data_IF_717565920760
#
_entry.id   IF_717565920760
#
_cell.length_a   1.000
_cell.length_b   1.000
_cell.length_c   1.000
_cell.angle_alpha   90.00
_cell.angle_beta   90.00
_cell.angle_gamma   90.00
#
_symmetry.space_group_name_H-M   'P 1'
#
loop_
_entity.id
_entity.type
_entity.pdbx_description
1 polymer ?
#
# COMPACT_ATOMS: atom_id res chain seq x y z
N UNK A 1 -3.61 26.20 -4.50
CA UNK A 1 -2.23 25.59 -3.76
C UNK A 1 -2.40 24.18 -3.23
N UNK A 2 -2.31 23.40 -3.63
CA UNK A 2 -2.45 22.00 -3.45
C UNK A 2 -1.86 21.60 -1.47
N UNK A 3 -2.80 20.87 -0.86
CA UNK A 3 -2.72 20.93 0.87
C UNK A 3 -2.04 19.81 0.77
N UNK A 4 -1.01 19.14 0.42
CA UNK A 4 -0.46 17.88 0.23
C UNK A 4 0.36 17.60 1.88
N UNK A 5 -0.06 16.74 2.29
CA UNK A 5 1.17 16.59 3.67
C UNK A 5 1.83 15.00 2.94
N UNK A 6 3.09 16.12 2.52
CA UNK A 6 4.21 15.07 2.30
C UNK A 6 4.85 14.47 3.57
N UNK A 7 4.65 15.08 4.59
CA UNK A 7 5.49 13.92 6.03
C UNK A 7 4.60 12.71 6.07
N UNK A 8 3.74 13.32 6.29
CA UNK A 8 2.51 11.65 6.36
C UNK A 8 2.64 10.61 5.37
N UNK A 9 2.82 11.39 3.60
CA UNK A 9 3.54 10.31 2.54
C UNK A 9 4.45 10.19 3.03
N UNK A 10 5.46 10.92 3.49
CA UNK A 10 6.88 10.28 3.56
C UNK A 10 6.80 8.44 5.24
N UNK A 11 6.36 9.00 6.14
CA UNK A 11 5.92 8.28 7.15
C UNK A 11 4.88 6.79 6.90
N UNK A 12 4.47 6.87 5.54
CA UNK A 12 3.62 5.96 5.38
C UNK A 12 4.13 4.88 4.64
N UNK A 13 5.35 5.57 3.59
CA UNK A 13 6.38 4.83 2.19
C UNK A 13 7.39 4.46 3.48
N UNK A 14 7.53 5.10 4.56
CA UNK A 14 9.02 4.29 5.62
C UNK A 14 8.21 2.63 6.19
N UNK A 15 6.95 2.99 6.40
CA UNK A 15 6.77 2.41 7.12
C UNK A 15 5.89 1.19 6.43
N UNK A 16 5.75 1.38 4.94
CA UNK A 16 5.17 0.53 4.28
C UNK A 16 6.82 -0.56 3.82
N UNK A 17 8.03 0.16 3.88
CA UNK A 17 9.15 -0.30 3.61
C UNK A 17 9.45 -1.44 4.77
N UNK A 18 9.04 -0.96 6.28
CA UNK A 18 9.18 -1.88 6.89
C UNK A 18 8.51 -2.97 7.24
N UNK A 19 7.24 -3.10 6.26
CA UNK A 19 6.34 -4.50 6.41
C UNK A 19 6.66 -5.29 5.22
N UNK A 20 7.29 -4.71 4.17
CA UNK A 20 8.28 -5.56 3.49
C UNK A 20 8.96 -6.43 3.53
N UNK A 21 9.85 -5.71 4.36
CA UNK A 21 10.85 -6.00 4.73
C UNK A 21 10.58 -7.43 6.03
N UNK A 22 9.82 -7.18 6.71
CA UNK A 22 8.99 -8.27 7.59
C UNK A 22 8.58 -9.19 6.93
N UNK A 23 8.24 -8.67 5.70
CA UNK A 23 7.59 -10.29 4.72
C UNK A 23 8.34 -11.09 4.31
N UNK A 24 9.43 -10.31 3.69
CA UNK A 24 10.47 -10.98 3.14
C UNK A 24 11.59 -12.12 4.27
N UNK A 25 11.65 -11.15 5.72
CA UNK A 25 12.13 -11.88 6.42
C UNK A 25 11.69 -13.00 7.46
N UNK A 26 10.00 -13.22 7.29
CA UNK A 26 8.95 -14.31 7.91
C UNK A 26 9.41 -15.68 6.67
N UNK A 27 9.35 -15.33 5.84
CA UNK A 27 9.35 -16.34 4.48
C UNK A 27 10.81 -17.72 4.96
N UNK A 28 10.44 -18.71 4.71
CA UNK A 28 9.07 -19.84 5.09
C UNK A 28 7.96 -19.41 6.23
N UNK A 29 6.65 -19.44 5.88
CA UNK A 29 5.82 -19.32 6.79
C UNK A 29 5.54 -20.47 7.98
N UNK A 30 6.68 -20.66 8.58
CA UNK A 30 6.58 -22.46 9.56
C UNK A 30 6.58 -22.42 10.67
N UNK A 31 6.16 -21.15 11.36
CA UNK A 31 5.89 -20.98 12.70
C UNK A 31 4.70 -19.83 13.26
N UNK A 32 3.73 -20.39 14.08
CA UNK A 32 2.68 -19.52 14.34
C UNK A 32 3.23 -18.24 14.30
N UNK A 33 4.46 -17.58 15.56
CA UNK A 33 4.70 -16.25 15.48
C UNK A 33 5.29 -15.98 13.92
N UNK A 34 6.03 -16.64 12.71
CA UNK A 34 6.31 -15.98 11.48
C UNK A 34 4.32 -15.40 10.72
N UNK A 35 3.63 -16.42 11.03
CA UNK A 35 2.32 -16.37 10.38
C UNK A 35 1.91 -15.27 11.05
N UNK A 36 1.66 -14.92 12.31
CA UNK A 36 1.02 -13.82 12.91
C UNK A 36 2.34 -12.33 12.34
N UNK A 37 3.23 -12.41 12.31
CA UNK A 37 3.80 -11.22 12.02
C UNK A 37 3.75 -10.84 10.31
N UNK A 38 3.60 -12.06 9.45
CA UNK A 38 3.13 -11.63 8.45
C UNK A 38 1.86 -11.18 8.30
N UNK A 39 0.94 -11.83 8.75
CA UNK A 39 -0.51 -11.77 8.88
C UNK A 39 -0.63 -10.12 9.21
N UNK A 40 0.26 -9.34 10.45
CA UNK A 40 0.37 -7.89 10.65
C UNK A 40 1.11 -6.98 9.31
N UNK A 41 2.10 -7.92 9.24
CA UNK A 41 2.70 -7.10 8.03
C UNK A 41 2.06 -6.03 6.72
N UNK A 42 1.16 -7.52 6.80
CA UNK A 42 0.08 -7.45 5.55
C UNK A 42 -0.64 -6.09 5.46
N UNK A 43 -1.41 -6.45 6.66
CA UNK A 43 -2.29 -5.83 6.99
C UNK A 43 -2.08 -4.15 7.53
N UNK A 44 -0.92 -3.92 7.69
CA UNK A 44 -0.63 -2.52 8.04
C UNK A 44 0.38 -2.10 6.56
N UNK A 45 0.69 -2.77 5.72
CA UNK A 45 1.20 -2.49 3.92
C UNK A 45 -0.40 -1.83 3.84
N UNK A 46 -1.25 -2.62 3.97
CA UNK A 46 -2.75 -1.73 3.35
C UNK A 46 -3.10 -0.78 3.68
N UNK A 47 -3.00 -0.84 5.12
CA UNK A 47 -3.37 0.64 5.96
C UNK A 47 -2.05 1.91 5.07
N UNK A 48 -0.88 1.35 4.32
CA UNK A 48 -0.42 2.26 4.75
C UNK A 48 -0.44 2.57 2.80
N UNK A 49 -0.79 2.04 1.95
CA UNK A 49 -1.29 2.09 0.89
C UNK A 49 -2.50 3.27 0.66
N UNK A 50 -3.67 2.51 1.84
CA UNK A 50 -4.71 3.71 1.36
C UNK A 50 -4.61 4.72 1.87
N UNK A 51 -3.86 5.01 3.29
CA UNK A 51 -3.72 6.26 3.74
C UNK A 51 -2.95 6.96 2.79
N UNK A 52 -1.44 6.55 2.18
CA UNK A 52 -0.84 7.49 1.05
C UNK A 52 -2.23 8.07 0.12
N UNK A 53 -2.64 6.77 -0.09
CA UNK A 53 -3.93 7.02 -1.55
C UNK A 53 -4.97 8.08 -1.17
N UNK A 54 -5.43 7.81 0.43
CA UNK A 54 -6.57 9.57 0.60
C UNK A 54 -5.24 10.80 1.02
N UNK A 55 -4.13 10.79 1.41
CA UNK A 55 -3.70 11.78 1.32
C UNK A 55 -2.99 12.47 0.21
N UNK A 56 -3.06 12.05 -1.26
CA UNK A 56 -3.05 12.09 -2.29
C UNK A 56 -4.68 13.24 -2.76
N UNK A 57 -5.58 11.95 -2.44
CA UNK A 57 -6.85 12.72 -2.94
C UNK A 57 -7.35 13.69 -2.35
N UNK A 58 -6.83 13.78 -1.46
CA UNK A 58 -7.13 15.16 -0.72
C UNK A 58 -6.40 16.44 -1.38
N UNK A 59 -5.25 16.01 -1.25
CA UNK A 59 -3.82 17.00 -1.95
C UNK A 59 -3.91 17.26 -2.89
N UNK A 60 -4.66 16.98 -4.30
CA UNK A 60 -4.78 16.87 -5.46
C UNK A 60 -6.12 17.52 -5.45
N UNK A 61 -7.24 17.18 -4.70
CA UNK A 61 -8.78 17.66 -5.08
C UNK A 61 -9.34 16.29 -5.93
N UNK A 62 -9.53 14.84 -6.18
CA UNK A 62 -9.67 14.23 -6.68
C UNK A 62 -11.08 13.89 -6.44
N UNK A 63 -11.40 12.81 -7.27
CA UNK A 63 -12.78 12.42 -6.14
C UNK A 63 -13.13 11.64 -5.13
N UNK A 64 -13.43 11.87 -4.33
CA UNK A 64 -14.03 11.05 -3.18
C UNK A 64 -13.82 9.54 -3.36
N UNK A 65 -13.48 8.84 -2.48
CA UNK A 65 -13.35 7.37 -2.36
C UNK A 65 -14.77 6.96 -1.58
N UNK A 66 -15.19 5.95 -1.96
CA UNK A 66 -16.57 5.20 -1.37
C UNK A 66 -16.04 4.27 -0.74
N UNK A 67 -14.72 3.48 -0.92
CA UNK A 67 -14.82 2.43 -0.25
C UNK A 67 -12.72 2.02 -0.21
N UNK A 68 -12.06 0.94 0.45
CA UNK A 68 -10.68 1.27 0.21
C UNK A 68 -10.11 0.82 -1.50
N UNK A 69 -11.46 -0.36 -1.54
CA UNK A 69 -10.80 -0.50 -3.23
C UNK A 69 -10.83 0.72 -4.10
N UNK A 70 -11.73 1.42 -3.47
CA UNK A 70 -12.14 2.70 -4.80
C UNK A 70 -11.04 3.53 -4.80
N UNK A 71 -10.28 3.78 -3.29
CA UNK A 71 -8.76 4.44 -3.14
C UNK A 71 -7.91 3.93 -4.36
N UNK A 72 -7.54 2.67 -4.89
CA UNK A 72 -6.89 2.46 -5.45
C UNK A 72 -6.76 2.67 -7.02
N UNK A 73 -8.51 2.42 -7.27
CA UNK A 73 -9.29 2.84 -8.47
C UNK A 73 -8.88 4.44 -8.80
N UNK A 74 -9.27 5.23 -7.97
CA UNK A 74 -8.89 6.04 -8.34
C UNK A 74 -7.34 6.76 -8.42
N UNK A 75 -6.64 6.08 -7.22
CA UNK A 75 -5.24 5.75 -8.31
C UNK A 75 -4.27 5.78 -9.23
N UNK A 76 -5.77 4.61 -10.11
CA UNK A 76 -5.11 4.31 -11.24
C UNK A 76 -6.04 5.03 -12.16
N UNK A 77 -6.87 5.64 -12.18
CA UNK A 77 -7.55 7.12 -13.19
C UNK A 77 -7.33 7.94 -13.74
N UNK A 78 -6.39 8.26 -11.97
CA UNK A 78 -5.50 9.83 -12.25
C UNK A 78 -3.94 9.50 -12.55
N UNK A 79 -3.69 8.36 -13.32
CA UNK A 79 -2.42 7.93 -13.67
C UNK A 79 -1.01 8.03 -12.13
N UNK A 80 -1.66 7.80 -11.32
CA UNK A 80 -0.74 7.71 -10.64
C UNK A 80 -0.13 6.05 -10.64
N UNK A 81 -1.08 5.11 -10.35
CA UNK A 81 -1.02 3.85 -10.58
C UNK A 81 -0.44 3.32 -11.83
N UNK A 82 0.02 2.41 -12.40
CA UNK A 82 -0.18 1.89 -13.91
C UNK A 82 -1.26 0.58 -13.58
N UNK A 83 -1.96 0.47 -15.11
CA UNK A 83 -3.29 -0.46 -14.66
C UNK A 83 -2.86 -1.80 -14.32
N UNK A 84 -2.01 -2.36 -14.57
CA UNK A 84 -1.38 -3.52 -14.25
C UNK A 84 -1.40 -3.94 -12.71
N UNK A 85 -0.46 -2.79 -12.25
CA UNK A 85 0.11 -2.87 -11.06
C UNK A 85 -1.12 -2.41 -10.44
N UNK A 86 -2.00 -1.41 -9.97
CA UNK A 86 -3.25 -0.96 -9.92
C UNK A 86 -4.58 -2.37 -9.61
N UNK A 87 -4.31 -3.22 -9.95
CA UNK A 87 -5.41 -4.44 -10.44
C UNK A 87 -4.53 -5.48 -9.38
N UNK A 88 -3.05 -5.39 -9.48
CA UNK A 88 -3.25 -6.43 -8.41
C UNK A 88 -2.98 -5.79 -6.50
N UNK A 89 -2.47 -4.58 -6.81
CA UNK A 89 -2.52 -3.67 -5.54
C UNK A 89 -4.26 -3.58 -4.78
N UNK A 90 -5.15 -3.85 -5.68
CA UNK A 90 -6.48 -3.45 -5.54
C UNK A 90 -6.82 -4.73 -5.09
N UNK A 91 -6.74 -6.13 -5.32
CA UNK A 91 -6.88 -7.58 -4.96
C UNK A 91 -6.38 -7.60 -3.32
N UNK A 92 -5.28 -7.10 -3.28
CA UNK A 92 -4.47 -7.01 -1.67
C UNK A 92 -5.31 -6.43 -0.95
N UNK A 93 -5.57 -5.26 -1.37
CA UNK A 93 -6.99 -4.27 -0.79
C UNK A 93 -8.05 -5.17 0.09
N UNK A 94 -8.56 -5.69 -1.07
CA UNK A 94 -10.02 -6.39 -0.99
C UNK A 94 -9.39 -7.74 0.16
N UNK A 95 -8.47 -7.93 0.29
CA UNK A 95 -8.29 -8.98 1.53
C UNK A 95 -8.68 -8.61 3.03
N UNK A 96 -8.20 -7.04 2.62
CA UNK A 96 -8.13 -6.36 4.08
C UNK A 96 -9.09 -6.93 5.12
N UNK A 97 -10.07 -7.39 4.47
CA UNK A 97 -11.33 -7.54 5.62
C UNK A 97 -10.97 -9.49 6.19
N UNK A 98 -10.46 -10.05 5.30
CA UNK A 98 -9.79 -11.47 6.03
C UNK A 98 -8.39 -11.18 7.21
N UNK A 99 -7.84 -9.95 6.82
CA UNK A 99 -6.75 -9.80 7.68
C UNK A 99 -7.29 -9.32 9.52
N UNK A 100 -8.09 -8.55 9.11
CA UNK A 100 -8.75 -8.00 10.49
C UNK A 100 -10.00 -8.05 11.08
N UNK A 101 -11.09 -8.85 10.33
CA UNK A 101 -12.35 -9.18 10.65
C UNK A 101 -12.28 -10.57 10.63
N UNK A 102 -12.00 -11.48 9.77
CA UNK A 102 -12.05 -12.89 9.32
C UNK A 102 -11.04 -13.30 9.38
N UNK A 103 -9.99 -13.31 10.48
CA UNK A 103 -8.91 -13.71 10.87
C UNK A 103 -8.41 -14.96 11.12
N UNK A 104 -9.77 -15.70 11.43
CA UNK A 104 -9.84 -16.97 12.08
C UNK A 104 -10.15 -17.99 10.41
N UNK A 105 -10.11 -17.43 9.33
CA UNK A 105 -10.72 -18.00 8.43
C UNK A 105 -9.09 -17.75 7.37
N UNK A 106 -7.70 -17.07 7.83
CA UNK A 106 -6.91 -16.84 7.24
C UNK A 106 -5.90 -18.27 7.23
N UNK A 107 -5.40 -19.55 6.83
CA UNK A 107 -4.69 -20.11 7.03
C UNK A 107 -2.97 -19.72 6.53
N UNK A 108 -2.02 -20.82 6.77
CA UNK A 108 -0.84 -20.12 6.10
C UNK A 108 -0.52 -20.79 4.80
N UNK A 109 -1.53 -20.92 3.96
CA UNK A 109 -1.74 -21.15 2.66
C UNK A 109 -1.99 -19.65 2.07
N UNK A 110 -3.12 -19.46 2.71
CA UNK A 110 -3.68 -18.41 2.35
C UNK A 110 -3.00 -16.86 2.92
N UNK A 111 -1.52 -16.74 3.76
CA UNK A 111 -1.20 -16.28 3.69
C UNK A 111 0.17 -16.20 3.14
N UNK A 112 0.67 -17.33 2.75
CA UNK A 112 1.51 -17.41 1.83
C UNK A 112 1.01 -16.88 0.18
N UNK A 113 0.31 -17.06 0.10
CA UNK A 113 -0.51 -16.58 -0.91
C UNK A 113 -0.71 -14.88 -1.22
N UNK A 114 -1.12 -14.13 0.10
CA UNK A 114 -1.21 -12.70 0.35
C UNK A 114 0.24 -12.28 0.01
N UNK A 115 0.67 -12.78 0.66
CA UNK A 115 2.63 -11.94 0.86
C UNK A 115 3.30 -12.34 -0.79
N UNK A 116 2.94 -13.35 -1.27
CA UNK A 116 3.33 -12.95 -3.26
C UNK A 116 2.69 -12.14 -3.31
N UNK A 117 1.29 -12.28 -3.28
CA UNK A 117 0.93 -10.49 -3.35
C UNK A 117 1.07 -9.10 -3.00
N UNK A 118 2.19 -9.21 -1.95
CA UNK A 118 2.67 -8.24 -1.46
C UNK A 118 3.66 -7.38 -2.40
N UNK A 119 4.52 -8.57 -3.41
CA UNK A 119 5.42 -7.92 -3.89
C UNK A 119 5.01 -7.24 -5.07
N UNK A 120 3.64 -6.56 -5.49
CA UNK A 120 3.16 -5.54 -6.01
C UNK A 120 3.53 -3.99 -5.35
N UNK A 121 3.81 -4.27 -4.23
CA UNK A 121 3.69 -3.09 -3.38
C UNK A 121 5.23 -2.88 -3.27
N UNK A 122 6.20 -3.25 -4.35
CA UNK A 122 7.51 -2.96 -3.66
C UNK A 122 8.03 -2.02 -5.37
N UNK A 123 7.46 -1.63 -6.26
CA UNK A 123 7.29 -0.86 -7.09
C UNK A 123 6.75 0.62 -6.50
N UNK A 124 5.83 0.75 -5.52
CA UNK A 124 4.53 1.89 -4.84
C UNK A 124 5.31 3.02 -4.40
N UNK A 125 6.34 2.68 -3.56
CA UNK A 125 6.79 4.27 -3.67
C UNK A 125 7.86 5.06 -4.25
N UNK A 126 8.11 4.15 -5.50
CA UNK A 126 8.86 4.53 -6.47
C UNK A 126 7.32 5.19 -7.50
N UNK A 127 6.38 5.10 -7.60
CA UNK A 127 5.55 5.44 -8.24
C UNK A 127 4.68 6.80 -7.56
N UNK A 128 4.64 6.42 -6.76
CA UNK A 128 4.42 8.19 -5.66
C UNK A 128 5.22 9.17 -5.53
N UNK A 129 6.68 8.98 -5.77
CA UNK A 129 7.46 10.19 -6.30
C UNK A 129 7.80 10.24 -7.83
N UNK A 130 7.46 9.55 -8.68
CA UNK A 130 7.08 9.68 -10.31
C UNK A 130 6.51 10.72 -9.93
N UNK A 131 4.95 10.09 -9.63
CA UNK A 131 3.32 11.07 -9.88
C UNK A 131 3.47 12.80 -8.82
N UNK A 132 4.32 12.79 -7.81
CA UNK A 132 4.54 13.72 -7.30
C UNK A 132 5.96 14.70 -8.40
N UNK A 133 6.10 14.08 -8.62
CA UNK A 133 7.66 14.85 -9.39
C UNK A 133 6.62 15.56 -10.82
N UNK A 134 5.98 14.69 -11.33
CA UNK A 134 5.18 14.96 -12.10
C UNK A 134 4.25 16.35 -12.05
N UNK A 135 3.43 16.22 -11.37
CA UNK A 135 2.48 17.53 -11.22
C UNK A 135 3.21 18.84 -10.00
N UNK A 136 3.95 18.61 -9.71
CA UNK A 136 4.44 19.73 -8.37
C UNK A 136 6.22 20.29 -8.89
N UNK A 137 6.45 19.66 -9.64
CA UNK A 137 7.96 19.95 -10.19
C UNK A 137 9.21 19.43 -9.30
N UNK A 138 10.06 20.59 -9.40
CA UNK A 138 11.23 20.43 -8.54
C UNK A 138 11.35 20.90 -6.80
N UNK A 139 9.76 21.05 -7.05
CA UNK A 139 9.45 21.61 -4.96
C UNK A 139 8.87 20.37 -4.62
N UNK A 140 9.31 19.08 -4.93
CA UNK A 140 9.10 17.54 -4.23
C UNK A 140 9.98 17.57 -3.00
N UNK A 141 9.67 17.45 -2.23
CA UNK A 141 11.31 16.76 -0.89
C UNK A 141 11.58 15.88 -1.71
N UNK A 142 12.95 15.42 -1.43
CA UNK A 142 13.56 13.96 -1.72
C UNK A 142 13.04 12.85 -0.98
N UNK A 143 11.73 12.06 -1.09
CA UNK A 143 11.52 10.89 -0.27
C UNK A 143 12.66 10.22 -0.79
N UNK A 144 12.88 9.42 0.58
CA UNK A 144 14.21 8.25 0.61
C UNK A 144 13.58 6.82 -0.34
N UNK A 145 13.26 6.81 -1.25
CA UNK A 145 12.72 5.70 -2.52
C UNK A 145 13.69 4.58 -1.92
#
# INVERSE_FOLDING_TARGET
MYGIDFERIEEQLAYLRTCLNVLDDVIPLESEPAQFAAARALHVAIECVTDIGNALIDGFFMRDPGSYEDIVEILKDENVLPEEEGEQIKRLVECRRKLVVQYTDVDKKELERLTTLADALKPFSRRIGEYLKQELGENVPPFDI
#
